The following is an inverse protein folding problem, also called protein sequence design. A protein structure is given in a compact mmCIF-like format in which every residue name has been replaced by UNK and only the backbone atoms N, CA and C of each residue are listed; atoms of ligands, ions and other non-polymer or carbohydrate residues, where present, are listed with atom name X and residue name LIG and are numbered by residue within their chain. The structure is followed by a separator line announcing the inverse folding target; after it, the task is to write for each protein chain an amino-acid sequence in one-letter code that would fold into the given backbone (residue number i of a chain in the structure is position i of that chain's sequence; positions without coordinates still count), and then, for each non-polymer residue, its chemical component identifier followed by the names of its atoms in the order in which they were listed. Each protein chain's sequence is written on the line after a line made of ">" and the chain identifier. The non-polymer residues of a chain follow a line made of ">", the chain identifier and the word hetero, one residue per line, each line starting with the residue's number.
data_IF_745689822840
#
_entry.id   IF_745689822840
#
_cell.length_a   1.000
_cell.length_b   1.000
_cell.length_c   1.000
_cell.angle_alpha   90.00
_cell.angle_beta   90.00
_cell.angle_gamma   90.00
#
_symmetry.space_group_name_H-M   'P 1'
#
loop_
_entity.id
_entity.type
_entity.pdbx_description
1 polymer ?
#
# COMPACT_ATOMS: atom_id res chain seq x y z
N UNK A 1 43.69 -42.70 -34.54
CA UNK A 1 42.92 -42.76 -33.49
C UNK A 1 41.75 -41.90 -33.41
N UNK A 2 40.52 -41.74 -33.71
CA UNK A 2 39.70 -40.57 -33.86
C UNK A 2 39.10 -40.29 -32.02
N UNK A 3 39.65 -39.00 -31.87
CA UNK A 3 39.44 -38.88 -30.44
C UNK A 3 37.45 -38.04 -30.82
N UNK A 4 36.38 -38.65 -30.12
CA UNK A 4 34.93 -38.20 -29.49
C UNK A 4 35.30 -36.92 -29.15
N UNK A 5 33.87 -36.03 -30.10
CA UNK A 5 34.01 -34.58 -29.23
C UNK A 5 32.32 -34.98 -28.43
N UNK A 6 32.69 -34.46 -26.94
CA UNK A 6 32.23 -34.21 -25.90
C UNK A 6 31.18 -33.30 -26.23
N UNK A 7 30.11 -33.83 -26.12
CA UNK A 7 28.62 -32.58 -25.98
C UNK A 7 28.57 -32.19 -24.65
N UNK A 8 28.45 -30.56 -24.74
CA UNK A 8 28.21 -29.95 -23.78
C UNK A 8 27.03 -29.59 -23.82
N UNK A 9 26.44 -30.98 -22.81
CA UNK A 9 24.30 -30.25 -22.30
C UNK A 9 24.76 -28.91 -21.54
N UNK A 10 24.30 -27.58 -22.29
CA UNK A 10 23.46 -26.66 -21.76
C UNK A 10 22.94 -26.62 -20.63
N UNK A 11 22.99 -26.71 -19.60
CA UNK A 11 21.96 -26.43 -18.40
C UNK A 11 21.57 -24.70 -18.70
N UNK A 12 20.35 -25.55 -19.63
CA UNK A 12 19.15 -23.96 -19.16
C UNK A 12 18.64 -23.63 -17.79
N UNK A 13 19.27 -22.62 -17.22
CA UNK A 13 18.33 -21.98 -16.02
C UNK A 13 17.07 -21.89 -15.96
N UNK A 14 15.79 -22.34 -15.83
CA UNK A 14 14.72 -22.33 -15.65
C UNK A 14 14.73 -21.31 -14.96
N UNK A 15 14.86 -19.88 -14.80
CA UNK A 15 14.28 -19.08 -14.18
C UNK A 15 12.85 -19.03 -14.08
N UNK A 16 12.50 -19.21 -13.06
CA UNK A 16 11.17 -19.25 -12.17
C UNK A 16 10.48 -18.26 -12.95
N UNK A 17 9.70 -17.68 -13.82
CA UNK A 17 8.84 -16.71 -13.67
C UNK A 17 8.05 -16.78 -12.32
N UNK A 18 8.60 -15.81 -11.58
CA UNK A 18 7.52 -15.27 -10.25
C UNK A 18 5.95 -14.71 -10.77
N UNK A 19 5.80 -15.60 -10.05
CA UNK A 19 3.68 -15.54 -10.03
C UNK A 19 3.41 -14.39 -9.02
N UNK A 20 2.09 -13.92 -9.80
CA UNK A 20 1.73 -12.98 -8.86
C UNK A 20 1.33 -13.29 -7.22
N UNK A 21 1.22 -14.64 -7.56
CA UNK A 21 0.12 -15.10 -6.31
C UNK A 21 2.19 -15.42 -5.16
N UNK A 22 2.94 -15.37 -5.82
CA UNK A 22 4.45 -15.51 -4.64
C UNK A 22 4.90 -14.12 -4.42
N UNK A 23 4.25 -13.10 -5.30
CA UNK A 23 5.01 -11.67 -4.80
C UNK A 23 3.62 -11.18 -3.74
N UNK A 24 2.21 -11.89 -3.82
CA UNK A 24 1.18 -11.63 -2.43
C UNK A 24 1.07 -12.44 -1.86
N UNK A 25 1.75 -13.23 -1.85
CA UNK A 25 2.50 -14.36 -0.62
C UNK A 25 3.70 -13.22 -0.08
N UNK A 26 4.55 -13.30 -0.81
CA UNK A 26 5.77 -12.23 0.21
C UNK A 26 4.74 -11.29 0.80
N UNK A 27 3.85 -10.03 0.23
CA UNK A 27 3.01 -9.12 0.72
C UNK A 27 2.88 -9.30 2.15
N UNK A 28 2.08 -11.05 2.47
CA UNK A 28 1.08 -11.08 2.89
C UNK A 28 2.27 -11.57 4.36
N UNK A 29 3.51 -12.50 4.02
CA UNK A 29 4.57 -12.11 5.06
C UNK A 29 5.30 -11.61 5.68
N UNK A 30 5.03 -10.19 5.28
CA UNK A 30 5.53 -8.74 5.70
C UNK A 30 6.71 -8.66 5.04
N UNK A 31 6.85 -9.57 3.81
CA UNK A 31 8.15 -9.24 2.86
C UNK A 31 8.17 -8.25 1.75
N UNK A 32 7.86 -7.00 2.24
CA UNK A 32 7.18 -5.95 1.31
C UNK A 32 8.38 -5.67 0.68
N UNK A 33 9.54 -5.46 0.90
CA UNK A 33 10.63 -5.22 -0.40
C UNK A 33 10.98 -5.90 -1.09
N UNK A 34 10.64 -7.34 -1.03
CA UNK A 34 10.61 -8.58 -1.91
C UNK A 34 9.44 -8.74 -2.72
N UNK A 35 8.21 -8.69 -2.21
CA UNK A 35 6.83 -8.24 -3.07
C UNK A 35 6.74 -7.17 -3.71
N UNK A 36 7.22 -6.24 -3.51
CA UNK A 36 7.86 -4.89 -4.81
C UNK A 36 8.65 -5.20 -5.61
N UNK A 37 9.51 -5.80 -5.09
CA UNK A 37 10.62 -6.21 -6.86
C UNK A 37 9.64 -7.42 -7.24
N UNK A 38 9.39 -8.26 -6.99
CA UNK A 38 8.73 -9.24 -7.95
C UNK A 38 7.16 -8.52 -8.49
N UNK A 39 6.52 -8.02 -7.83
CA UNK A 39 5.56 -7.12 -8.18
C UNK A 39 5.89 -5.91 -9.64
N UNK A 40 7.10 -5.42 -9.46
CA UNK A 40 7.64 -4.29 -10.21
C UNK A 40 7.63 -5.20 -11.43
N UNK A 41 7.90 -6.43 -11.60
CA UNK A 41 8.41 -7.00 -12.82
C UNK A 41 7.10 -7.53 -13.61
N UNK A 42 5.96 -7.43 -12.62
CA UNK A 42 4.92 -8.28 -13.10
C UNK A 42 4.09 -7.47 -13.81
N UNK A 43 4.44 -5.89 -13.05
CA UNK A 43 3.37 -5.23 -13.88
C UNK A 43 3.86 -4.28 -15.20
N UNK A 44 4.72 -4.79 -15.25
CA UNK A 44 6.09 -4.33 -16.16
C UNK A 44 5.57 -5.14 -17.50
N UNK A 45 4.97 -6.59 -17.08
CA UNK A 45 4.92 -7.29 -18.43
C UNK A 45 3.17 -7.48 -18.30
N UNK A 46 2.47 -6.52 -17.58
CA UNK A 46 1.02 -7.03 -17.32
C UNK A 46 0.66 -5.53 -16.70
N UNK A 47 0.66 -4.41 -17.56
CA UNK A 47 0.28 -2.98 -16.91
C UNK A 47 -1.25 -3.04 -16.41
N UNK A 48 -2.33 -4.08 -16.70
CA UNK A 48 -3.28 -3.77 -16.70
C UNK A 48 -3.85 -5.06 -15.47
N UNK A 49 -2.65 -5.37 -15.07
CA UNK A 49 -3.20 -6.16 -13.74
C UNK A 49 -3.62 -5.51 -12.59
N UNK A 50 -4.58 -5.56 -12.51
CA UNK A 50 -5.15 -4.58 -11.29
C UNK A 50 -5.15 -4.90 -10.10
N UNK A 51 -4.86 -6.79 -9.50
CA UNK A 51 -4.73 -7.01 -8.67
C UNK A 51 -2.68 -6.77 -8.08
N UNK A 52 -2.28 -7.01 -9.21
CA UNK A 52 -0.78 -6.60 -9.26
C UNK A 52 -0.28 -5.59 -9.10
N UNK A 53 -0.76 -4.29 -9.48
CA UNK A 53 -0.35 -3.09 -9.57
C UNK A 53 -1.52 -2.44 -8.26
N UNK A 54 -2.27 -2.92 -7.39
CA UNK A 54 -2.60 -2.73 -5.74
C UNK A 54 -1.31 -3.30 -4.54
N UNK A 55 -0.85 -4.28 -4.94
CA UNK A 55 -0.08 -4.85 -4.04
C UNK A 55 0.90 -4.07 -4.10
N UNK A 56 1.72 -3.64 -5.70
CA UNK A 56 2.85 -3.17 -5.82
C UNK A 56 2.69 -1.69 -4.80
N UNK A 57 1.47 -0.83 -5.34
CA UNK A 57 1.41 0.20 -4.24
C UNK A 57 1.18 0.31 -2.76
N UNK A 58 0.72 -1.04 -2.13
CA UNK A 58 0.58 -1.71 -0.85
C UNK A 58 1.96 -1.73 -0.12
N UNK A 59 2.89 -2.05 -1.44
CA UNK A 59 4.29 -2.66 -1.09
C UNK A 59 5.19 -1.68 -0.81
N UNK A 60 5.11 -0.37 -1.84
CA UNK A 60 5.39 1.04 -1.28
C UNK A 60 5.44 1.70 -0.68
N UNK A 61 3.79 1.82 -0.30
CA UNK A 61 3.97 2.34 0.56
C UNK A 61 3.97 1.83 2.74
N UNK A 62 4.45 0.30 2.55
CA UNK A 62 4.73 -0.21 3.61
C UNK A 62 6.12 -0.50 3.49
N UNK A 63 7.14 0.37 2.74
CA UNK A 63 8.12 0.51 2.71
C UNK A 63 8.88 1.82 2.79
N UNK A 64 7.72 2.95 3.09
CA UNK A 64 7.63 4.25 3.75
C UNK A 64 7.93 4.71 2.49
N UNK A 65 7.82 4.74 0.89
CA UNK A 65 7.41 5.34 -0.56
C UNK A 65 6.28 5.82 -0.34
N UNK A 66 5.53 6.15 0.55
CA UNK A 66 4.65 6.95 0.44
C UNK A 66 3.70 7.87 -0.52
N UNK A 67 4.86 8.77 -0.93
CA UNK A 67 4.51 10.12 -1.69
C UNK A 67 4.36 9.27 -3.43
N UNK A 68 5.21 8.06 -3.46
CA UNK A 68 5.78 7.58 -4.88
C UNK A 68 4.49 6.51 -4.65
N UNK A 69 3.83 6.07 -3.68
CA UNK A 69 2.47 5.30 -4.00
C UNK A 69 1.16 5.74 -3.97
N UNK A 70 1.45 7.27 -3.25
CA UNK A 70 0.00 7.83 -3.29
C UNK A 70 -0.90 8.04 -4.41
N UNK A 71 -0.65 8.33 -5.63
CA UNK A 71 -1.60 8.19 -6.92
C UNK A 71 -1.54 6.87 -7.39
N UNK A 72 -1.08 6.15 -7.31
CA UNK A 72 -1.19 4.57 -7.41
C UNK A 72 -2.35 3.99 -6.54
N UNK A 73 -2.31 4.21 -5.06
CA UNK A 73 -3.02 3.44 -3.99
C UNK A 73 -4.49 4.54 -4.46
N UNK A 74 -4.59 5.83 -4.57
CA UNK A 74 -5.96 6.56 -5.04
C UNK A 74 -6.55 6.17 -6.43
N UNK A 75 -5.78 6.13 -7.46
CA UNK A 75 -6.68 5.02 -8.63
C UNK A 75 -6.99 3.75 -8.31
N UNK A 76 -6.67 3.25 -7.54
CA UNK A 76 -7.20 1.43 -6.97
C UNK A 76 -8.24 1.67 -6.18
N UNK A 77 -8.05 2.34 -5.32
CA UNK A 77 -9.15 2.73 -4.54
C UNK A 77 -10.54 3.47 -4.90
N UNK A 78 -10.38 4.22 -5.89
CA UNK A 78 -11.70 4.62 -6.71
C UNK A 78 -12.29 3.98 -7.95
N UNK A 79 -11.24 2.87 -8.99
CA UNK A 79 -11.43 2.45 -9.28
C UNK A 79 -11.22 0.96 -9.42
N UNK A 80 -10.49 0.35 -8.85
CA UNK A 80 -10.46 -1.02 -8.42
C UNK A 80 -12.21 -1.95 -8.54
N UNK A 81 -11.95 -3.05 -9.44
CA UNK A 81 -13.73 -3.65 -9.50
C UNK A 81 -13.92 -4.17 -8.23
N UNK A 82 -12.78 -4.57 -7.28
CA UNK A 82 -12.28 -6.14 -6.30
C UNK A 82 -12.51 -5.03 -5.22
N UNK A 83 -13.63 -5.13 -4.49
CA UNK A 83 -14.28 -4.15 -3.21
C UNK A 83 -12.91 -4.27 -2.07
N UNK A 84 -12.11 -5.52 -1.90
CA UNK A 84 -11.40 -5.52 -0.78
C UNK A 84 -10.04 -5.09 -1.53
N UNK A 85 -9.55 -5.13 -2.53
CA UNK A 85 -8.74 -4.35 -2.93
C UNK A 85 -8.65 -2.73 -2.88
N UNK A 86 -9.75 -2.15 -3.38
CA UNK A 86 -10.52 -0.91 -3.11
C UNK A 86 -10.09 -0.37 -1.56
N UNK A 87 -10.95 -1.27 -0.41
CA UNK A 87 -10.86 -1.24 0.85
C UNK A 87 -9.15 -0.98 1.38
N UNK A 88 -8.36 -2.00 0.66
CA UNK A 88 -6.61 -2.12 1.14
C UNK A 88 -6.08 -1.01 0.94
N UNK A 89 -6.26 -0.24 -0.87
CA UNK A 89 -5.61 0.64 -0.92
C UNK A 89 -6.26 2.40 -0.46
N UNK A 90 -7.25 2.56 -0.17
CA UNK A 90 -7.82 3.40 0.74
C UNK A 90 -7.06 3.33 2.24
N UNK A 91 -7.36 2.47 2.93
CA UNK A 91 -6.34 2.22 4.23
C UNK A 91 -5.04 2.78 3.85
N UNK A 92 -4.52 2.24 3.08
CA UNK A 92 -2.91 2.29 3.26
C UNK A 92 -2.64 3.69 2.70
N UNK A 93 -3.87 4.08 2.03
CA UNK A 93 -3.53 6.00 1.47
C UNK A 93 -3.73 6.49 2.52
N UNK A 94 -5.09 6.37 3.49
CA UNK A 94 -4.96 6.72 5.14
C UNK A 94 -4.08 7.21 5.45
N UNK A 95 -3.29 6.13 5.84
CA UNK A 95 -1.99 5.46 6.65
C UNK A 95 -0.79 6.79 6.19
N UNK A 96 -0.32 6.78 4.54
CA UNK A 96 0.16 7.12 3.97
C UNK A 96 0.07 8.89 4.48
N UNK A 97 -0.98 9.35 3.89
CA UNK A 97 -1.12 10.54 4.44
C UNK A 97 -1.05 11.06 6.20
N UNK A 98 -1.67 10.59 6.94
CA UNK A 98 -1.34 10.25 8.46
C UNK A 98 -0.05 10.96 8.87
N UNK A 99 1.11 9.30 8.07
CA UNK A 99 2.59 9.34 8.38
C UNK A 99 3.23 10.48 8.23
N UNK A 100 2.70 11.54 7.19
CA UNK A 100 2.97 12.62 6.23
C UNK A 100 2.49 14.11 7.00
N UNK A 101 1.77 14.31 8.18
CA UNK A 101 0.74 14.98 8.37
C UNK A 101 0.10 16.01 7.31
N UNK A 102 -0.24 15.03 6.84
CA UNK A 102 -1.50 15.37 5.49
C UNK A 102 -2.64 14.75 5.93
N UNK A 103 -3.44 15.55 7.11
CA UNK A 103 -4.55 15.70 7.80
C UNK A 103 -5.73 15.71 6.66
N UNK A 104 -5.63 16.21 6.00
CA UNK A 104 -6.50 16.90 5.13
C UNK A 104 -6.69 16.13 3.89
N UNK A 105 -5.90 15.46 3.11
CA UNK A 105 -5.94 14.73 2.73
C UNK A 105 -6.66 13.03 2.94
N UNK A 106 -6.34 12.96 3.93
CA UNK A 106 -6.62 11.69 4.77
C UNK A 106 -8.55 11.38 4.87
N UNK A 107 -8.89 12.85 5.19
CA UNK A 107 -10.31 12.80 5.73
C UNK A 107 -11.27 12.66 4.55
N UNK A 108 -11.29 13.04 2.95
CA UNK A 108 -11.90 12.18 2.09
C UNK A 108 -11.90 11.03 1.63
N UNK A 109 -10.55 10.44 1.79
CA UNK A 109 -10.03 8.81 1.74
C UNK A 109 -11.40 8.53 3.15
N UNK A 110 -11.02 8.88 3.57
CA UNK A 110 -11.65 7.93 5.00
C UNK A 110 -13.04 8.36 5.17
N UNK A 111 -14.19 9.26 4.55
CA UNK A 111 -14.78 9.31 4.71
C UNK A 111 -16.10 8.32 3.57
N UNK A 112 -15.59 8.18 2.24
CA UNK A 112 -15.55 6.71 1.56
C UNK A 112 -15.28 5.92 2.01
N UNK A 113 -14.17 5.63 2.89
CA UNK A 113 -14.16 4.21 3.11
C UNK A 113 -15.05 4.08 4.62
N UNK A 114 -15.66 4.97 5.45
CA UNK A 114 -16.85 4.52 5.85
C UNK A 114 -17.89 4.57 5.76
N UNK A 115 -18.56 4.83 4.61
CA UNK A 115 -19.63 4.84 3.73
C UNK A 115 -19.64 3.45 3.31
N UNK A 116 -18.57 3.03 2.07
CA UNK A 116 -18.51 1.85 1.57
C UNK A 116 -18.23 0.06 2.56
N UNK A 117 -17.75 0.28 3.81
CA UNK A 117 -17.11 -0.38 4.79
C UNK A 117 -17.55 0.01 6.11
N UNK A 118 -18.80 0.19 6.51
CA UNK A 118 -19.32 1.09 7.85
C UNK A 118 -18.67 -0.13 9.14
N UNK A 119 -19.00 -1.36 8.72
CA UNK A 119 -18.61 -2.19 10.19
C UNK A 119 -16.69 -2.81 9.96
N UNK A 120 -16.39 -2.50 9.54
CA UNK A 120 -14.75 -3.08 8.97
C UNK A 120 -13.86 -2.46 10.05
N UNK A 121 -13.46 -3.43 10.76
CA UNK A 121 -12.35 -3.11 11.81
C UNK A 121 -11.47 -2.29 11.42
N UNK A 122 -10.49 -2.47 10.52
CA UNK A 122 -9.67 -1.48 10.18
C UNK A 122 -10.20 -0.10 9.74
N UNK A 123 -11.11 0.02 9.34
CA UNK A 123 -11.50 1.09 8.52
C UNK A 123 -12.25 1.83 10.23
N UNK A 124 -12.69 1.54 10.97
CA UNK A 124 -12.89 2.28 12.15
C UNK A 124 -11.76 2.55 13.12
N UNK A 125 -10.53 1.52 12.66
CA UNK A 125 -9.28 1.71 13.59
C UNK A 125 -8.84 3.22 13.31
N UNK A 126 -8.86 3.13 11.82
CA UNK A 126 -8.14 3.98 11.16
C UNK A 126 -8.73 5.41 11.39
N UNK A 127 -10.06 5.29 11.39
CA UNK A 127 -11.37 6.44 11.91
C UNK A 127 -10.71 6.79 13.00
N UNK A 128 -10.69 6.33 14.43
CA UNK A 128 -10.10 6.50 15.24
C UNK A 128 -8.77 7.16 15.69
N UNK A 129 -8.01 6.92 14.73
CA UNK A 129 -6.51 7.48 14.22
C UNK A 129 -6.78 8.62 13.85
N UNK A 130 -7.55 8.69 12.83
CA UNK A 130 -7.82 10.07 12.23
C UNK A 130 -8.01 11.09 13.14
N UNK A 131 -9.17 10.68 14.10
CA UNK A 131 -9.77 12.04 14.79
C UNK A 131 -9.18 11.83 16.38
N UNK A 132 -8.24 11.24 16.35
CA UNK A 132 -7.53 11.35 17.44
C UNK A 132 -6.64 12.46 16.85
N UNK A 133 -5.98 12.46 16.02
CA UNK A 133 -4.56 13.41 15.23
C UNK A 133 -4.80 14.83 15.42
N UNK A 134 -6.71 15.03 14.87
CA UNK A 134 -7.09 15.90 14.70
C UNK A 134 -7.74 16.79 15.95
N UNK A 135 -7.82 16.10 16.81
CA UNK A 135 -7.95 16.53 17.96
C UNK A 135 -7.03 16.67 18.62
N UNK A 136 -5.71 15.85 18.43
CA UNK A 136 -4.31 16.79 19.13
C UNK A 136 -3.89 17.61 18.23
N UNK A 137 -3.99 17.68 17.24
CA UNK A 137 -3.10 18.93 16.59
C UNK A 137 -4.10 20.08 16.85
N UNK A 138 -5.43 19.95 17.09
CA UNK A 138 -6.37 21.22 17.33
C UNK A 138 -5.77 21.74 19.00
N UNK A 139 -5.70 20.78 19.69
CA UNK A 139 -5.71 21.30 21.02
C UNK A 139 -3.62 21.59 21.70
N UNK A 140 -3.37 21.11 20.40
CA UNK A 140 -1.95 21.25 20.59
C UNK A 140 -2.09 23.04 20.33
N UNK A 141 -2.43 23.23 19.53
CA UNK A 141 -2.95 24.77 18.63
C UNK A 141 -3.36 25.60 19.55
N UNK A 142 -4.38 25.11 20.23
CA UNK A 142 -4.85 25.64 21.11
C UNK A 142 -4.07 26.12 22.25
N UNK A 143 -3.30 25.21 22.83
CA UNK A 143 -2.41 25.43 23.94
C UNK A 143 -1.27 26.65 23.11
N UNK A 144 -0.82 26.73 22.67
CA UNK A 144 0.12 27.83 21.44
C UNK A 144 -0.04 29.03 21.47
N UNK A 145 -1.80 29.03 21.07
CA UNK A 145 -2.23 30.63 20.76
C UNK A 145 -2.66 30.80 22.11
N UNK A 146 -3.36 29.64 22.80
CA UNK A 146 -3.91 30.54 24.35
C UNK A 146 -3.64 29.80 25.34
N UNK A 147 -2.28 29.84 26.03
CA UNK A 147 -1.23 28.96 27.19
C UNK A 147 -2.65 28.73 28.42
N UNK A 148 -3.23 30.11 28.89
CA UNK A 148 -3.91 30.13 30.11
C UNK A 148 -5.35 29.47 29.56
N UNK A 149 -6.05 28.97 28.52
CA UNK A 149 -6.44 27.68 28.57
C UNK A 149 -6.90 26.50 29.69
N UNK A 150 -7.83 26.40 29.99
CA UNK A 150 -7.73 25.26 30.95
C UNK A 150 -8.49 24.05 30.44
N UNK A 151 -9.04 24.27 29.23
CA UNK A 151 -9.64 22.71 28.80
C UNK A 151 -8.92 21.79 28.40
N UNK A 152 -9.16 20.50 28.82
CA UNK A 152 -8.55 18.97 28.60
C UNK A 152 -9.84 18.11 28.33
#
# INVERSE_FOLDING_TARGET
>A
MPGTPRLRLGFALLLSAQTATEAIEAFQRGQYAQARQMLEKIVASSPNDDTARTFLALSRAATGACDAAASDLRQQFNGNADAALRRLAGIALVQCDLARDRLENAWPVLDQLQKEFPDDADVLYETAKVHMKAWNDAVFQMYQKTPASFRV
#
